data_IF_922920382235
#
_entry.id   IF_922920382235
#
_cell.length_a   1.000
_cell.length_b   1.000
_cell.length_c   1.000
_cell.angle_alpha   90.00
_cell.angle_beta   90.00
_cell.angle_gamma   90.00
#
_symmetry.space_group_name_H-M   'P 1'
#
loop_
_entity.id
_entity.type
_entity.pdbx_description
1 polymer ?
#
# COMPACT_ATOMS: atom_id res chain seq x y z
N UNK A 1 21.11 -0.93 -9.33
CA UNK A 1 20.70 0.49 -9.07
C UNK A 1 19.34 -0.10 -8.63
N UNK A 2 18.87 0.59 -6.92
CA UNK A 2 17.76 0.25 -6.52
C UNK A 2 16.67 1.46 -7.04
N UNK A 3 15.54 1.12 -7.56
CA UNK A 3 14.82 2.07 -8.04
C UNK A 3 13.67 2.03 -6.86
N UNK A 4 12.63 3.21 -6.67
CA UNK A 4 11.63 3.50 -5.24
C UNK A 4 10.67 3.67 -6.24
N UNK A 5 9.48 2.78 -5.89
CA UNK A 5 8.29 2.80 -7.15
C UNK A 5 7.33 3.32 -5.80
N UNK A 6 6.37 4.19 -6.19
CA UNK A 6 5.29 4.82 -5.13
C UNK A 6 4.11 4.05 -5.01
N UNK A 7 3.99 3.14 -4.22
CA UNK A 7 2.24 2.42 -4.17
C UNK A 7 1.23 3.11 -3.14
N UNK A 8 0.30 3.74 -4.22
CA UNK A 8 -0.69 3.78 -3.66
C UNK A 8 -1.90 2.42 -3.30
N UNK A 9 -2.37 2.30 -2.02
CA UNK A 9 -3.03 1.45 -1.58
C UNK A 9 -4.22 1.83 -1.41
N UNK A 10 -5.16 1.46 -1.61
CA UNK A 10 -6.15 1.49 -0.72
C UNK A 10 -7.05 0.95 0.28
N UNK A 11 -7.16 0.75 1.72
CA UNK A 11 -7.14 -0.93 2.72
C UNK A 11 -8.62 -0.01 2.95
N UNK A 12 -9.76 -1.21 3.20
CA UNK A 12 -10.92 -0.87 3.54
C UNK A 12 -10.87 -1.42 5.14
N UNK A 13 -11.30 -0.57 6.20
CA UNK A 13 -11.15 -0.92 7.23
C UNK A 13 -12.40 -0.72 8.07
N UNK A 14 -13.29 -2.01 8.71
CA UNK A 14 -14.14 -1.98 9.24
C UNK A 14 -14.22 -1.32 10.25
N UNK A 15 -14.56 -0.05 10.71
CA UNK A 15 -14.60 0.39 12.38
C UNK A 15 -16.18 0.24 13.06
N UNK A 16 -16.23 -0.55 14.02
CA UNK A 16 -17.30 0.00 14.77
C UNK A 16 -17.84 1.26 15.34
N UNK A 17 -18.51 2.01 15.13
CA UNK A 17 -18.87 3.51 15.86
C UNK A 17 -19.62 2.38 17.24
N UNK A 18 -19.64 3.82 18.12
CA UNK A 18 -20.31 3.54 19.24
C UNK A 18 -21.45 3.78 19.57
N UNK A 19 -22.20 3.50 18.67
CA UNK A 19 -23.51 3.37 18.48
C UNK A 19 -24.00 1.62 17.73
N UNK A 20 -22.65 1.25 17.72
CA UNK A 20 -23.00 -0.53 17.15
C UNK A 20 -23.15 -0.43 15.47
N UNK A 21 -22.80 0.77 14.32
CA UNK A 21 -22.99 0.60 13.24
C UNK A 21 -21.49 0.33 12.89
N UNK A 22 -21.14 -0.47 12.17
CA UNK A 22 -20.01 -0.97 11.18
C UNK A 22 -20.01 -0.15 10.13
N UNK A 23 -19.03 0.61 10.08
CA UNK A 23 -18.42 1.85 9.49
C UNK A 23 -17.85 1.55 8.60
N UNK A 24 -17.40 1.15 7.24
CA UNK A 24 -16.40 0.57 6.26
C UNK A 24 -15.32 2.13 6.12
N UNK A 25 -14.60 2.24 6.73
CA UNK A 25 -13.27 3.39 6.14
C UNK A 25 -12.72 3.05 5.34
N UNK A 26 -12.35 3.51 3.87
CA UNK A 26 -11.38 3.14 3.04
C UNK A 26 -10.79 4.05 3.42
N UNK A 27 -9.26 3.84 3.70
CA UNK A 27 -8.06 4.98 4.06
C UNK A 27 -7.44 4.53 2.68
N UNK A 28 -6.91 6.02 2.31
CA UNK A 28 -5.74 5.88 1.22
C UNK A 28 -4.25 5.89 1.77
N UNK A 29 -3.53 4.98 1.29
CA UNK A 29 -1.93 4.92 1.98
C UNK A 29 -1.13 4.75 0.67
N UNK A 30 0.34 5.40 0.80
CA UNK A 30 0.97 5.54 -0.08
C UNK A 30 2.39 4.92 0.50
N UNK A 31 2.75 4.03 0.46
CA UNK A 31 4.07 3.20 0.63
C UNK A 31 5.31 3.30 -0.75
N UNK A 32 6.39 3.53 -0.02
CA UNK A 32 7.77 3.07 -0.67
C UNK A 32 8.19 2.18 -0.59
N UNK A 33 8.49 1.45 -1.93
CA UNK A 33 9.11 -0.22 -2.28
C UNK A 33 10.42 0.10 -2.93
N UNK A 34 11.44 -0.29 -2.37
CA UNK A 34 12.63 -0.48 -3.09
C UNK A 34 12.33 -1.98 -3.92
N UNK A 35 12.62 -1.49 -5.37
CA UNK A 35 12.33 -2.74 -6.10
C UNK A 35 13.27 -2.05 -7.36
N UNK A 36 13.53 -3.18 -8.50
CA UNK A 36 14.30 -2.94 -9.72
C UNK A 36 13.26 -2.83 -10.59
N UNK A 37 11.61 -3.23 -10.31
CA UNK A 37 10.86 -3.51 -11.59
C UNK A 37 9.49 -3.07 -11.11
N UNK A 38 8.74 -2.45 -11.90
CA UNK A 38 6.88 -2.75 -11.17
C UNK A 38 6.74 -4.11 -10.28
N UNK A 39 6.80 -4.87 -11.01
CA UNK A 39 6.23 -6.14 -10.13
C UNK A 39 6.86 -6.65 -9.19
N UNK A 40 8.11 -6.15 -8.66
CA UNK A 40 8.78 -6.64 -8.05
C UNK A 40 7.94 -5.42 -6.65
N UNK A 41 8.19 -4.22 -7.20
CA UNK A 41 7.24 -3.35 -6.06
C UNK A 41 6.24 -3.85 -6.20
N UNK A 42 5.17 -4.16 -6.54
CA UNK A 42 3.67 -5.18 -6.71
C UNK A 42 3.75 -6.35 -5.55
N UNK A 43 5.04 -7.11 -5.58
CA UNK A 43 4.99 -8.68 -5.28
C UNK A 43 5.65 -8.38 -3.47
N UNK A 44 6.52 -7.59 -3.44
CA UNK A 44 6.96 -6.51 -2.02
C UNK A 44 5.74 -6.52 -1.64
N UNK A 45 5.03 -4.98 -1.75
CA UNK A 45 3.79 -4.66 -0.93
C UNK A 45 2.78 -5.31 -1.14
N UNK A 46 2.40 -6.74 -1.83
CA UNK A 46 1.65 -7.52 -1.54
C UNK A 46 1.99 -8.64 -0.23
N UNK A 47 3.27 -8.66 -0.18
CA UNK A 47 3.72 -9.67 0.51
C UNK A 47 4.12 -9.09 2.24
N UNK A 48 3.99 -7.49 2.16
CA UNK A 48 3.79 -6.67 3.28
C UNK A 48 2.52 -7.10 3.71
N UNK A 49 1.40 -7.00 2.71
CA UNK A 49 -0.33 -6.45 3.13
C UNK A 49 -0.56 -7.76 3.31
N UNK A 50 0.00 -9.25 3.04
CA UNK A 50 -0.54 -9.97 2.46
C UNK A 50 -0.34 -10.66 4.33
N UNK A 51 0.15 -9.84 5.26
CA UNK A 51 -0.31 -10.06 6.83
C UNK A 51 -1.59 -9.43 7.42
N UNK A 52 -1.45 -8.58 6.91
CA UNK A 52 -3.16 -7.55 7.44
C UNK A 52 -4.35 -7.98 7.00
N UNK A 53 -5.20 -8.75 8.10
CA UNK A 53 -6.25 -8.89 7.63
C UNK A 53 -7.75 -8.07 7.23
N UNK A 54 -7.04 -7.03 6.54
CA UNK A 54 -7.99 -5.51 5.74
C UNK A 54 -7.79 -6.08 4.41
N UNK A 55 -8.93 -5.63 4.13
CA UNK A 55 -9.00 -5.84 2.60
C UNK A 55 -8.46 -4.53 1.45
N UNK A 56 -6.77 -4.94 1.13
CA UNK A 56 -6.55 -3.72 0.75
C UNK A 56 -6.20 -3.70 -1.04
N UNK A 57 -6.82 -2.99 -1.54
CA UNK A 57 -6.53 -2.42 -3.16
C UNK A 57 -5.44 -1.99 -3.69
N UNK A 58 -4.17 -2.43 -3.70
CA UNK A 58 -3.36 -1.43 -4.95
C UNK A 58 -3.76 -1.01 -6.05
N UNK A 59 -3.84 0.44 -5.67
CA UNK A 59 -4.57 1.54 -6.58
C UNK A 59 -3.76 2.22 -7.94
N UNK A 60 -2.55 2.71 -7.44
CA UNK A 60 -1.26 3.05 -8.25
C UNK A 60 0.14 2.55 -7.89
N UNK A 61 0.83 2.50 -9.20
CA UNK A 61 2.09 2.09 -9.08
C UNK A 61 3.00 3.16 -9.76
N UNK A 62 3.58 4.11 -9.32
CA UNK A 62 4.63 4.90 -9.88
C UNK A 62 6.07 4.92 -9.70
N UNK A 63 6.97 4.92 -10.45
CA UNK A 63 8.07 4.95 -10.41
C UNK A 63 8.48 6.24 -10.22
N UNK A 64 9.18 6.18 -8.90
CA UNK A 64 9.79 7.47 -8.49
C UNK A 64 11.43 7.77 -9.32
N UNK A 65 11.71 9.73 -9.27
CA UNK A 65 12.99 9.59 -9.50
C UNK A 65 13.74 9.66 -8.23
N UNK A 66 13.67 9.21 -7.26
CA UNK A 66 14.61 9.19 -6.18
C UNK A 66 15.51 7.80 -6.62
N UNK A 67 16.39 8.88 -6.40
CA UNK A 67 18.43 7.83 -6.74
C UNK A 67 18.93 7.52 -5.06
N UNK A 68 18.61 8.07 -4.35
CA UNK A 68 19.10 7.70 -3.16
C UNK A 68 18.37 8.37 -1.98
N UNK A 69 18.33 7.54 -0.79
CA UNK A 69 17.51 7.40 0.58
C UNK A 69 19.35 7.81 1.21
N UNK A 70 19.10 8.81 2.08
CA UNK A 70 20.23 9.24 2.97
C UNK A 70 20.12 8.88 4.32
#
# INVERSE_FOLDING_TARGET
MKQYFKVGLKVERDVEDSKGRLKTKVVREEYLVDAVTPTEAEAKINKHLEGSMETFEVTTITLTKILEVV
#
